data_IF_818005884327
#
_entry.id   IF_818005884327
#
_cell.length_a   1.000
_cell.length_b   1.000
_cell.length_c   1.000
_cell.angle_alpha   90.00
_cell.angle_beta   90.00
_cell.angle_gamma   90.00
#
_symmetry.space_group_name_H-M   'P 1'
#
loop_
_entity.id
_entity.type
_entity.pdbx_description
1 polymer ?
#
# COMPACT_ATOMS: atom_id res chain seq x y z
N UNK A 1 3.03 -4.67 5.71
CA UNK A 1 3.62 -4.43 5.59
C UNK A 1 3.97 -4.01 5.69
N UNK A 2 3.83 -3.82 5.44
CA UNK A 2 3.71 -4.12 5.19
C UNK A 2 4.36 -3.77 4.80
N UNK A 3 4.41 -3.14 4.64
CA UNK A 3 4.94 -3.61 4.26
C UNK A 3 6.04 -2.59 5.14
N UNK A 4 5.38 -2.52 5.38
CA UNK A 4 6.14 -1.35 5.81
C UNK A 4 5.19 -1.11 7.18
N UNK A 5 4.54 -1.26 7.68
CA UNK A 5 5.14 -1.42 8.33
C UNK A 5 5.42 -1.14 9.59
N UNK A 6 5.38 -0.60 9.44
CA UNK A 6 5.76 0.18 9.93
C UNK A 6 6.28 1.24 10.52
N UNK A 7 6.07 1.45 10.30
CA UNK A 7 6.89 2.30 10.16
C UNK A 7 6.71 3.37 10.51
N UNK A 8 6.47 3.57 11.06
CA UNK A 8 6.96 4.64 10.86
C UNK A 8 7.71 5.46 11.40
N UNK A 9 7.34 5.24 12.85
CA UNK A 9 8.15 5.43 12.92
C UNK A 9 9.37 5.78 12.70
N UNK A 10 8.84 5.16 12.54
CA UNK A 10 9.70 4.38 11.85
C UNK A 10 9.59 4.65 10.66
N UNK A 11 8.87 5.76 10.17
CA UNK A 11 8.77 5.83 8.67
C UNK A 11 9.70 6.49 8.14
N UNK A 12 10.20 7.11 9.43
CA UNK A 12 11.72 7.86 8.71
C UNK A 12 12.59 7.34 8.60
N UNK A 13 12.11 6.55 10.00
CA UNK A 13 13.03 5.70 10.02
C UNK A 13 13.31 4.44 8.57
N UNK A 14 12.35 4.03 8.15
CA UNK A 14 11.83 3.03 7.32
C UNK A 14 12.02 3.90 6.03
N UNK A 15 12.69 5.38 6.02
CA UNK A 15 12.93 5.79 4.56
C UNK A 15 14.39 5.88 4.91
N UNK A 16 15.08 5.68 5.81
CA UNK A 16 16.41 5.54 5.60
C UNK A 16 16.55 4.15 5.79
N UNK A 17 16.32 3.58 6.16
CA UNK A 17 16.20 1.49 5.73
C UNK A 17 16.18 1.94 4.28
N UNK A 18 15.37 2.28 3.82
CA UNK A 18 15.36 1.96 2.23
C UNK A 18 16.50 2.23 1.82
N UNK A 19 16.92 3.60 2.05
CA UNK A 19 17.99 4.39 1.25
C UNK A 19 18.87 3.31 1.71
N UNK A 20 19.24 2.82 2.84
CA UNK A 20 20.55 2.42 2.83
C UNK A 20 20.32 0.81 2.27
N UNK A 21 19.00 0.17 2.04
CA UNK A 21 19.49 -0.83 1.45
C UNK A 21 19.46 -0.77 0.13
N UNK A 22 18.83 0.72 -0.52
CA UNK A 22 19.55 0.76 -2.07
C UNK A 22 20.62 0.82 -2.13
N UNK A 23 21.56 1.60 -1.38
CA UNK A 23 22.59 2.04 -1.31
C UNK A 23 23.59 0.38 -1.11
N UNK A 24 23.34 0.11 -0.19
CA UNK A 24 23.71 -1.49 0.08
C UNK A 24 23.68 -2.45 -1.36
N UNK A 25 22.65 -2.03 -1.72
CA UNK A 25 22.74 -3.52 -3.05
C UNK A 25 23.43 -2.55 -4.04
N UNK A 26 23.30 -1.62 -4.67
CA UNK A 26 24.27 -0.89 -5.43
C UNK A 26 25.73 -1.12 -5.43
N UNK A 27 26.12 -1.37 -3.76
CA UNK A 27 27.15 -1.57 -4.10
C UNK A 27 27.34 -3.24 -4.23
N UNK A 28 26.62 -4.12 -4.00
CA UNK A 28 26.72 -5.22 -4.10
C UNK A 28 25.91 -6.03 -5.07
N UNK A 29 25.12 -5.67 -5.03
CA UNK A 29 24.29 -6.42 -6.42
C UNK A 29 23.10 -5.51 -6.83
N UNK A 30 23.44 -4.57 -7.19
CA UNK A 30 22.69 -3.27 -7.86
C UNK A 30 22.07 -3.76 -8.74
N UNK A 31 21.41 -3.98 -9.41
CA UNK A 31 20.39 -4.16 -10.10
C UNK A 31 19.28 -4.96 -9.62
N UNK A 32 19.95 -6.04 -9.32
CA UNK A 32 19.02 -6.69 -8.97
C UNK A 32 18.13 -6.55 -7.77
N UNK A 33 18.73 -5.93 -7.10
CA UNK A 33 17.88 -5.27 -6.18
C UNK A 33 16.36 -5.18 -6.41
N UNK A 34 16.39 -3.76 -7.04
CA UNK A 34 15.04 -3.53 -7.52
C UNK A 34 14.26 -4.54 -8.33
N UNK A 35 14.70 -5.57 -9.13
CA UNK A 35 13.60 -6.41 -9.57
C UNK A 35 13.05 -7.37 -8.25
N UNK A 36 13.81 -7.72 -7.44
CA UNK A 36 13.22 -8.51 -5.83
C UNK A 36 12.51 -7.95 -5.12
N UNK A 37 12.94 -6.24 -5.65
CA UNK A 37 11.81 -5.28 -3.88
C UNK A 37 10.31 -4.83 -4.99
N UNK A 38 10.11 -5.16 -6.26
CA UNK A 38 9.99 -4.53 -7.09
C UNK A 38 8.27 -5.50 -7.02
N UNK A 39 7.74 -6.39 -6.46
CA UNK A 39 6.84 -7.31 -6.41
C UNK A 39 6.00 -6.56 -6.22
N UNK A 40 4.62 -7.15 -6.25
CA UNK A 40 3.53 -6.80 -6.05
C UNK A 40 2.73 -6.94 -5.17
N UNK A 41 1.51 -5.90 -4.31
CA UNK A 41 1.25 -6.79 -2.91
C UNK A 41 0.73 -8.00 -3.40
N UNK A 42 -0.06 -7.63 -4.67
CA UNK A 42 -1.05 -8.47 -4.98
C UNK A 42 0.12 -10.26 -4.96
N UNK A 43 1.33 -10.62 -5.31
CA UNK A 43 1.92 -11.34 -5.58
C UNK A 43 2.34 -11.44 -3.75
N UNK A 44 2.80 -10.50 -3.02
CA UNK A 44 2.90 -10.98 -1.77
C UNK A 44 1.84 -11.62 -0.76
N UNK A 45 0.66 -10.56 -0.98
CA UNK A 45 -0.25 -11.97 -0.54
C UNK A 45 -0.78 -13.39 -0.53
N UNK A 46 -0.54 -13.33 -2.15
CA UNK A 46 -0.48 -14.57 -2.45
C UNK A 46 0.43 -15.93 -1.72
N UNK A 47 1.55 -14.88 -1.46
CA UNK A 47 2.96 -15.57 -1.39
C UNK A 47 3.09 -15.99 0.44
N UNK A 48 2.24 -15.24 0.86
CA UNK A 48 2.26 -15.58 2.78
C UNK A 48 1.04 -16.11 2.94
N UNK A 49 0.36 -16.46 1.71
CA UNK A 49 -1.15 -17.24 2.22
C UNK A 49 -2.20 -16.24 2.77
N UNK A 50 -2.10 -15.33 2.10
CA UNK A 50 -2.96 -14.43 3.05
C UNK A 50 -4.65 -14.61 2.96
N UNK A 51 -5.68 -14.35 3.83
CA UNK A 51 -6.79 -14.51 3.23
C UNK A 51 -6.92 -13.55 2.42
N UNK A 52 -8.63 -13.81 1.91
CA UNK A 52 -9.03 -12.98 0.41
C UNK A 52 -9.36 -11.91 1.25
N UNK A 53 -9.93 -11.98 2.78
CA UNK A 53 -10.67 -10.49 3.17
C UNK A 53 -9.98 -10.04 4.18
N UNK A 54 -9.60 -9.00 4.25
CA UNK A 54 -8.47 -8.64 5.11
C UNK A 54 -8.93 -7.36 5.72
N UNK A 55 -8.74 -7.09 7.19
CA UNK A 55 -9.43 -6.31 7.65
C UNK A 55 -8.91 -4.87 7.56
N UNK A 56 -7.69 -4.70 7.39
CA UNK A 56 -7.13 -3.71 7.12
C UNK A 56 -6.18 -3.14 6.48
N UNK A 57 -5.62 -2.45 5.69
CA UNK A 57 -4.54 -2.00 4.82
C UNK A 57 -4.42 -0.80 4.97
N UNK A 58 -3.07 -0.46 5.83
CA UNK A 58 -2.36 0.88 6.31
C UNK A 58 -1.25 1.41 5.40
N UNK A 59 -1.21 2.60 4.30
CA UNK A 59 -0.55 2.06 2.99
C UNK A 59 -0.32 4.10 3.31
N UNK A 60 1.66 4.36 3.64
CA UNK A 60 2.07 5.25 3.72
C UNK A 60 3.13 5.37 2.96
N UNK A 61 3.19 5.07 1.97
CA UNK A 61 4.56 4.91 0.77
C UNK A 61 4.92 6.24 0.19
N UNK A 62 4.26 7.04 1.00
CA UNK A 62 5.39 8.37 0.35
C UNK A 62 4.97 8.73 -1.62
N UNK A 63 4.10 8.66 -1.69
CA UNK A 63 3.82 9.07 -3.05
C UNK A 63 3.39 8.00 -4.30
N UNK A 64 4.07 6.73 -3.51
CA UNK A 64 3.48 5.62 -4.31
C UNK A 64 2.68 4.69 -3.84
N UNK A 65 1.58 4.97 -3.54
CA UNK A 65 0.30 4.69 -3.30
C UNK A 65 -0.40 3.98 -4.40
N UNK A 66 -0.53 4.97 -5.09
CA UNK A 66 -1.55 4.38 -6.65
C UNK A 66 -0.79 3.28 -6.96
N UNK A 67 0.26 2.98 -7.31
CA UNK A 67 1.46 2.10 -7.59
C UNK A 67 0.94 0.57 -6.78
N UNK A 68 1.24 0.86 -5.16
CA UNK A 68 0.69 -0.27 -4.34
C UNK A 68 -0.53 -0.60 -5.02
N UNK A 69 -1.21 0.21 -4.99
CA UNK A 69 -3.02 -0.68 -4.86
C UNK A 69 -3.35 -0.80 -6.43
N UNK A 70 -2.41 -0.47 -7.58
CA UNK A 70 -2.78 -1.19 -8.86
C UNK A 70 -2.04 -2.40 -8.81
N UNK A 71 -1.56 -2.98 -7.90
CA UNK A 71 -0.55 -3.68 -7.86
C UNK A 71 -1.31 -5.04 -7.34
N UNK A 72 -2.42 -4.82 -6.64
CA UNK A 72 -3.75 -5.68 -6.26
C UNK A 72 -4.75 -6.11 -6.94
N UNK A 73 -5.35 -7.63 -7.03
CA UNK A 73 -6.14 -7.80 -7.81
C UNK A 73 -7.26 -7.29 -6.90
N UNK A 74 -8.22 -6.70 -7.06
CA UNK A 74 -9.30 -5.95 -5.65
C UNK A 74 -10.66 -6.89 -6.19
N UNK A 75 -10.74 -8.21 -7.25
CA UNK A 75 -11.86 -8.88 -6.56
C UNK A 75 -11.40 -10.46 -6.12
N UNK A 76 -9.66 -10.57 -6.03
CA UNK A 76 -9.08 -11.56 -5.15
C UNK A 76 -9.46 -11.12 -3.57
N UNK A 77 -8.22 -9.92 -3.43
CA UNK A 77 -8.40 -9.47 -2.19
C UNK A 77 -8.78 -8.13 -1.60
N UNK A 78 -9.69 -8.08 -0.87
CA UNK A 78 -10.32 -7.34 -0.69
C UNK A 78 -10.15 -6.91 1.20
N UNK A 79 -10.02 -5.39 1.61
CA UNK A 79 -9.62 -4.81 2.39
C UNK A 79 -11.24 -3.97 3.12
N UNK A 80 -11.39 -4.25 4.47
CA UNK A 80 -12.62 -3.80 4.93
C UNK A 80 -12.41 -2.73 5.43
N UNK A 81 -11.19 -2.01 5.64
CA UNK A 81 -11.02 -1.22 5.63
C UNK A 81 -9.49 -0.36 5.08
N UNK A 82 -9.45 0.56 4.55
CA UNK A 82 -8.09 1.54 3.67
C UNK A 82 -7.79 2.35 4.53
N UNK A 83 -6.39 2.98 5.17
CA UNK A 83 -6.31 3.91 5.73
C UNK A 83 -5.12 4.61 4.73
N UNK A 84 -5.26 5.38 3.89
CA UNK A 84 -4.00 5.69 3.09
C UNK A 84 -3.92 7.45 2.73
N UNK A 85 -2.44 7.23 3.16
CA UNK A 85 -1.91 8.74 3.22
C UNK A 85 -1.36 9.08 1.49
N UNK A 86 -2.21 10.39 1.16
CA UNK A 86 -1.82 10.79 -0.12
C UNK A 86 -2.12 12.36 -0.20
N UNK A 87 -1.63 12.66 -1.30
CA UNK A 87 -1.63 14.10 -1.66
C UNK A 87 -2.25 14.70 -2.57
N UNK A 88 -2.70 13.32 -3.50
CA UNK A 88 -3.79 13.35 -4.69
C UNK A 88 -5.13 13.20 -4.35
N UNK A 89 -5.57 13.40 -3.84
CA UNK A 89 -7.33 12.83 -3.05
C UNK A 89 -7.92 12.37 -4.48
N UNK A 90 -8.17 13.27 -5.20
CA UNK A 90 -9.35 12.59 -6.14
C UNK A 90 -8.76 11.78 -6.96
N UNK A 91 -7.19 11.65 -7.72
CA UNK A 91 -7.09 10.56 -8.49
C UNK A 91 -7.37 9.30 -7.22
N UNK A 92 -6.47 9.09 -6.68
CA UNK A 92 -6.88 8.46 -5.40
C UNK A 92 -8.20 7.73 -5.08
N UNK A 93 -9.24 8.63 -4.83
CA UNK A 93 -10.84 8.76 -5.20
C UNK A 93 -11.37 7.72 -5.81
N UNK A 94 -10.73 8.35 -7.20
CA UNK A 94 -11.96 7.93 -8.65
C UNK A 94 -11.01 6.53 -8.78
N UNK A 95 -9.97 6.51 -8.28
CA UNK A 95 -9.50 4.94 -8.42
C UNK A 95 -9.83 4.05 -7.70
N UNK A 96 -9.76 4.33 -6.13
CA UNK A 96 -10.65 3.37 -5.49
C UNK A 96 -12.60 3.35 -5.64
N UNK A 97 -12.97 4.20 -5.98
CA UNK A 97 -14.51 4.02 -6.11
C UNK A 97 -14.51 3.28 -7.39
N UNK A 98 -14.07 3.17 -8.35
CA UNK A 98 -13.95 2.18 -9.57
C UNK A 98 -13.49 0.58 -8.77
N UNK A 99 -13.35 0.42 -7.68
CA UNK A 99 -12.90 -0.57 -7.19
C UNK A 99 -13.78 -0.79 -6.01
N UNK A 100 -14.85 -0.19 -5.93
CA UNK A 100 -16.16 -0.30 -4.83
C UNK A 100 -15.45 -0.32 -3.07
N UNK A 101 -14.53 1.08 -3.79
CA UNK A 101 -14.24 1.42 -2.44
C UNK A 101 -14.48 2.92 -2.14
N UNK A 102 -15.32 3.18 -0.81
CA UNK A 102 -15.41 4.59 -0.84
C UNK A 102 -15.28 5.15 0.09
N UNK A 103 -14.99 6.44 0.31
CA UNK A 103 -14.36 7.51 1.30
C UNK A 103 -15.27 7.27 2.64
N UNK A 104 -15.07 6.84 4.24
CA UNK A 104 -15.55 6.52 5.17
C UNK A 104 -15.67 7.63 5.53
N UNK A 105 -14.15 8.47 6.28
CA UNK A 105 -13.93 9.76 6.65
C UNK A 105 -12.44 10.31 6.13
N UNK A 106 -12.18 10.96 6.22
CA UNK A 106 -11.03 11.83 6.52
C UNK A 106 -10.36 11.95 7.66
N UNK A 107 -9.39 11.66 8.03
CA UNK A 107 -8.58 11.33 9.32
C UNK A 107 -8.16 12.54 9.70
N UNK A 108 -7.11 12.94 8.74
CA UNK A 108 -5.97 14.34 9.00
C UNK A 108 -5.93 14.63 7.54
N UNK A 109 -4.78 15.66 7.44
CA UNK A 109 -5.12 16.41 6.33
C UNK A 109 -4.32 15.95 5.26
N UNK A 110 -3.73 14.58 5.50
CA UNK A 110 -3.92 13.71 4.37
C UNK A 110 -3.77 12.33 3.84
N UNK A 111 -4.52 11.92 5.55
CA UNK A 111 -4.76 10.77 5.73
C UNK A 111 -6.71 10.29 5.48
N UNK A 112 -6.82 9.05 4.40
CA UNK A 112 -8.05 8.94 4.81
C UNK A 112 -8.47 7.82 5.12
N UNK A 113 -10.09 7.37 5.44
CA UNK A 113 -10.25 6.10 5.60
C UNK A 113 -11.67 6.01 4.59
N UNK A 114 -11.15 4.93 3.88
CA UNK A 114 -11.78 4.20 2.69
C UNK A 114 -12.45 2.98 3.33
N UNK A 115 -13.61 2.01 3.26
CA UNK A 115 -14.32 1.41 3.17
C UNK A 115 -14.77 0.60 2.05
N UNK A 116 -14.70 -0.88 2.58
CA UNK A 116 -15.35 -2.00 1.18
C UNK A 116 -16.40 -1.39 0.84
N UNK A 117 -17.02 -1.23 -0.05
CA UNK A 117 -18.44 -1.07 -0.68
C UNK A 117 -19.14 -2.28 -1.20
N UNK A 118 -18.56 -3.22 -1.50
CA UNK A 118 -19.37 -4.54 -1.95
C UNK A 118 -20.20 -5.26 -1.14
N UNK A 119 -19.58 -5.08 0.50
CA UNK A 119 -20.91 -5.99 1.50
C UNK A 119 -21.88 -5.01 1.29
N UNK A 120 -22.10 -3.67 1.05
CA UNK A 120 -23.19 -3.36 1.04
C UNK A 120 -24.14 -3.22 0.29
N UNK A 121 -24.03 -3.77 -0.70
CA UNK A 121 -24.64 -4.33 -1.95
C UNK A 121 -25.58 -5.83 -1.94
#
# INVERSE_FOLDING_TARGET
MTISNNVESDLKNSSEHLHQGMKYLQEGEKNYKFGSVADTLNNILLKSNAPKKIDLLSLDVEGSEMEVLKGINHKEYRFKYLCIETRDYKKLSDYLLQNDYILLKKLSFHDYLFEDNTQIK
#
